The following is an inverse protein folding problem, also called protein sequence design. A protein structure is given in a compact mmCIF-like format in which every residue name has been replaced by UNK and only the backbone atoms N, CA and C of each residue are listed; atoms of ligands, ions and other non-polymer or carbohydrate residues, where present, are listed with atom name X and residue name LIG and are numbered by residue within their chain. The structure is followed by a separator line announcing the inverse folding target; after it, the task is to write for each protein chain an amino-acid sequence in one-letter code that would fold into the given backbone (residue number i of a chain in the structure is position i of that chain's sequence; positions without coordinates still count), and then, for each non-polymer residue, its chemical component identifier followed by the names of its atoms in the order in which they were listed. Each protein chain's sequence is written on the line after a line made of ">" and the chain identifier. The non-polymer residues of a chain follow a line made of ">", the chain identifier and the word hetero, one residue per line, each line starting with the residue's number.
data_IF_045385121493
#
_entry.id   IF_045385121493
#
_cell.length_a   1.000
_cell.length_b   1.000
_cell.length_c   1.000
_cell.angle_alpha   90.00
_cell.angle_beta   90.00
_cell.angle_gamma   90.00
#
_symmetry.space_group_name_H-M   'P 1'
#
loop_
_entity.id
_entity.type
_entity.pdbx_description
1 polymer ?
#
# COMPACT_ATOMS: atom_id res chain seq x y z
N UNK A 1 -15.10 -10.16 17.29
CA UNK A 1 -15.32 -10.28 15.82
C UNK A 1 -14.13 -11.25 15.73
N UNK A 2 -14.09 -11.63 14.62
CA UNK A 2 -12.84 -12.77 14.35
C UNK A 2 -12.80 -12.95 12.91
N UNK A 3 -11.04 -12.05 12.56
CA UNK A 3 -10.78 -11.47 11.45
C UNK A 3 -9.38 -12.53 10.62
N UNK A 4 -10.10 -13.01 9.71
CA UNK A 4 -9.15 -13.68 9.01
C UNK A 4 -8.12 -12.98 8.41
N UNK A 5 -6.96 -12.86 8.80
CA UNK A 5 -5.19 -12.92 7.97
C UNK A 5 -4.82 -13.57 6.93
N UNK A 6 -4.83 -13.29 6.09
CA UNK A 6 -3.97 -13.43 4.71
C UNK A 6 -2.55 -13.17 4.81
N UNK A 7 -1.83 -13.86 4.84
CA UNK A 7 -0.30 -13.77 5.76
C UNK A 7 1.21 -15.00 4.47
N UNK A 8 2.08 -14.57 4.44
CA UNK A 8 3.17 -15.27 3.74
C UNK A 8 3.26 -14.70 2.39
N UNK A 9 3.99 -15.64 1.44
CA UNK A 9 4.45 -15.41 -0.28
C UNK A 9 4.16 -16.59 -0.50
N UNK A 10 4.06 -16.85 -1.90
CA UNK A 10 4.35 -18.16 -2.54
C UNK A 10 5.63 -17.89 -3.63
N UNK A 11 6.01 -16.58 -4.11
CA UNK A 11 6.48 -15.96 -4.85
C UNK A 11 7.66 -15.08 -4.59
N UNK A 12 7.80 -15.26 -3.07
CA UNK A 12 9.41 -14.71 -2.88
C UNK A 12 9.59 -14.33 -1.12
N UNK A 13 10.68 -15.33 -1.14
CA UNK A 13 11.04 -15.32 -0.10
C UNK A 13 11.06 -14.14 1.05
N UNK A 14 11.64 -12.55 0.58
CA UNK A 14 11.74 -11.71 0.82
C UNK A 14 10.58 -11.19 1.49
N UNK A 15 9.58 -11.50 0.39
CA UNK A 15 8.19 -10.88 1.17
C UNK A 15 7.36 -11.68 1.80
N UNK A 16 7.65 -13.13 1.95
CA UNK A 16 7.57 -14.06 2.44
C UNK A 16 7.64 -13.58 4.46
N UNK A 17 9.21 -13.27 4.77
CA UNK A 17 9.88 -12.81 5.63
C UNK A 17 9.04 -11.36 5.81
N UNK A 18 8.60 -10.47 5.29
CA UNK A 18 8.08 -8.83 5.37
C UNK A 18 6.54 -9.59 5.94
N UNK A 19 5.82 -9.91 5.50
CA UNK A 19 4.77 -10.49 5.71
C UNK A 19 5.02 -11.13 7.40
N UNK A 20 5.36 -11.66 7.62
CA UNK A 20 5.82 -12.60 8.74
C UNK A 20 6.48 -11.50 10.22
N UNK A 21 7.34 -10.46 9.62
CA UNK A 21 7.61 -9.23 10.45
C UNK A 21 6.34 -8.47 11.04
N UNK A 22 5.23 -8.64 10.22
CA UNK A 22 4.03 -7.16 10.39
C UNK A 22 3.22 -8.19 10.93
N UNK A 23 2.64 -9.26 11.03
CA UNK A 23 1.37 -9.57 11.46
C UNK A 23 1.73 -9.97 13.09
N UNK A 24 2.37 -10.54 13.44
CA UNK A 24 2.25 -10.95 14.87
C UNK A 24 2.69 -9.52 15.61
N UNK A 25 3.10 -8.39 15.43
CA UNK A 25 2.96 -7.44 16.00
C UNK A 25 0.98 -6.92 15.84
N UNK A 26 0.56 -7.22 14.81
CA UNK A 26 -0.96 -6.76 14.24
C UNK A 26 -1.72 -7.93 15.27
N UNK A 27 -1.46 -9.05 15.10
CA UNK A 27 -2.28 -9.31 16.41
C UNK A 27 -1.87 -9.37 17.45
N UNK A 28 -0.89 -8.84 18.02
CA UNK A 28 -0.58 -8.79 19.50
C UNK A 28 -0.91 -7.61 20.05
N UNK A 29 -1.28 -6.73 19.04
CA UNK A 29 -1.57 -5.05 19.58
C UNK A 29 -3.70 -4.87 19.13
N UNK A 30 -4.03 -6.67 18.56
CA UNK A 30 -5.66 -6.85 18.57
C UNK A 30 -5.83 -7.92 19.67
N UNK A 31 -5.68 -7.68 21.12
CA UNK A 31 -6.30 -8.91 21.80
C UNK A 31 -7.72 -9.50 22.43
N UNK A 32 -8.78 -8.23 21.70
CA UNK A 32 -9.69 -8.67 22.14
C UNK A 32 -10.29 -9.39 20.50
N UNK A 33 -9.51 -9.31 19.69
CA UNK A 33 -10.20 -9.74 18.08
C UNK A 33 -9.47 -11.83 18.22
N UNK A 34 -10.44 -12.57 17.73
CA UNK A 34 -10.51 -14.20 17.36
C UNK A 34 -9.45 -14.11 16.10
N UNK A 35 -8.77 -14.14 15.75
CA UNK A 35 -7.68 -14.57 14.41
C UNK A 35 -7.35 -16.09 14.02
N UNK A 36 -7.75 -15.85 12.71
CA UNK A 36 -7.15 -17.29 11.77
C UNK A 36 -6.81 -16.80 10.62
N UNK A 37 -5.60 -17.33 10.26
CA UNK A 37 -4.34 -17.48 9.31
C UNK A 37 -4.77 -18.37 8.13
N UNK A 38 -4.51 -17.81 7.36
CA UNK A 38 -4.34 -18.20 5.85
C UNK A 38 -3.20 -17.82 5.31
N UNK A 39 -2.08 -18.94 5.69
CA UNK A 39 -0.78 -18.86 5.48
C UNK A 39 -0.40 -19.48 3.92
N UNK A 40 0.08 -18.61 3.24
CA UNK A 40 0.72 -19.11 2.01
C UNK A 40 2.27 -19.88 2.20
N UNK A 41 2.97 -20.81 1.82
CA UNK A 41 4.41 -21.20 1.85
C UNK A 41 4.98 -20.98 0.40
N UNK A 42 6.18 -21.05 0.66
CA UNK A 42 7.09 -20.51 -0.60
C UNK A 42 7.09 -21.79 -1.25
N UNK A 43 6.49 -23.15 -1.36
CA UNK A 43 6.56 -24.28 -1.80
C UNK A 43 5.13 -24.55 -2.30
N UNK A 44 4.33 -23.42 -2.41
CA UNK A 44 3.28 -23.19 -3.13
C UNK A 44 1.92 -23.61 -2.14
N UNK A 45 1.92 -24.86 -0.93
CA UNK A 45 0.91 -25.47 -0.20
C UNK A 45 0.46 -24.02 0.68
N UNK A 46 -0.35 -24.08 1.30
CA UNK A 46 -1.02 -23.23 2.21
C UNK A 46 -1.19 -24.05 3.58
N UNK A 47 -1.58 -23.18 4.44
CA UNK A 47 -2.59 -23.83 6.48
C UNK A 47 -3.38 -22.76 6.32
N UNK A 48 -3.95 -23.28 7.58
CA UNK A 48 -4.93 -22.59 7.78
C UNK A 48 -4.51 -22.60 10.09
N UNK A 49 -4.31 -21.70 10.53
CA UNK A 49 -4.05 -22.02 11.79
C UNK A 49 -4.58 -20.47 12.43
N UNK A 50 -4.84 -20.46 14.19
CA UNK A 50 -5.48 -19.79 14.89
C UNK A 50 -4.22 -18.51 15.54
N UNK A 51 -3.08 -19.23 15.18
CA UNK A 51 -2.04 -18.30 15.73
C UNK A 51 -0.86 -18.47 14.16
N UNK A 52 0.63 -18.05 14.89
CA UNK A 52 1.79 -17.74 13.63
C UNK A 52 2.42 -18.39 14.86
N UNK A 53 2.04 -18.54 16.07
CA UNK A 53 3.70 -19.47 16.90
C UNK A 53 4.28 -20.20 16.46
N UNK A 54 5.29 -21.08 16.37
CA UNK A 54 5.97 -22.35 16.28
C UNK A 54 5.10 -23.62 15.91
N UNK A 55 5.01 -23.64 17.38
CA UNK A 55 3.30 -24.73 17.97
C UNK A 55 2.42 -24.64 16.84
N UNK A 56 1.86 -24.36 16.82
CA UNK A 56 0.54 -23.98 15.73
C UNK A 56 1.07 -23.97 14.13
N UNK A 57 1.96 -23.45 14.01
CA UNK A 57 2.19 -23.82 12.39
C UNK A 57 3.33 -25.17 12.27
N UNK A 58 3.98 -25.54 13.22
CA UNK A 58 4.50 -27.17 12.83
C UNK A 58 2.98 -28.00 12.91
N UNK A 59 2.13 -28.14 13.32
CA UNK A 59 0.90 -28.54 13.91
C UNK A 59 0.16 -28.92 12.43
N UNK A 60 -0.09 -27.46 11.65
CA UNK A 60 -0.91 -26.89 10.82
C UNK A 60 -0.68 -27.82 9.39
N UNK A 61 -1.47 -28.15 8.56
CA UNK A 61 -1.42 -28.93 7.56
C UNK A 61 -1.22 -28.49 7.01
N UNK A 62 -0.56 -28.48 5.45
CA UNK A 62 -0.07 -28.38 4.22
C UNK A 62 -0.92 -28.70 3.19
N UNK A 63 -1.59 -27.93 2.85
CA UNK A 63 -3.13 -28.30 2.13
C UNK A 63 -2.83 -27.18 0.44
N UNK A 64 -3.87 -27.67 -0.74
CA UNK A 64 -3.64 -27.22 -1.27
C UNK A 64 -4.80 -25.44 -1.00
N UNK A 65 -5.06 -24.70 -1.65
CA UNK A 65 -5.91 -23.47 -1.55
C UNK A 65 -7.19 -23.94 -1.67
N UNK A 66 -7.87 -24.64 -2.76
CA UNK A 66 -9.07 -25.35 -2.58
C UNK A 66 -9.40 -25.94 -1.22
N UNK A 67 -8.62 -27.43 -0.45
CA UNK A 67 -8.55 -27.34 0.44
C UNK A 67 -8.78 -26.42 1.67
N UNK A 68 -8.01 -25.39 1.83
CA UNK A 68 -7.77 -24.29 2.91
C UNK A 68 -8.77 -23.68 2.50
N UNK A 69 -9.64 -23.02 1.49
CA UNK A 69 -10.63 -22.22 0.90
C UNK A 69 -12.01 -23.08 1.75
N UNK A 70 -12.34 -24.17 1.34
CA UNK A 70 -13.20 -25.46 2.10
C UNK A 70 -13.37 -25.11 3.15
N UNK A 71 -12.34 -24.98 4.04
CA UNK A 71 -12.16 -25.20 5.77
C UNK A 71 -13.00 -23.87 6.21
N UNK A 72 -12.12 -22.92 5.35
CA UNK A 72 -12.95 -21.01 5.76
C UNK A 72 -14.45 -21.11 5.73
N UNK A 73 -14.61 -21.75 4.05
CA UNK A 73 -16.17 -21.47 3.83
C UNK A 73 -17.12 -22.14 5.21
N UNK A 74 -16.55 -23.03 5.64
CA UNK A 74 -17.16 -23.79 6.93
C UNK A 74 -17.07 -22.76 7.92
N UNK A 75 -16.45 -21.37 8.51
CA UNK A 75 -16.46 -20.81 9.52
C UNK A 75 -17.25 -19.60 9.69
N UNK A 76 -18.68 -19.70 9.97
CA UNK A 76 -19.40 -18.15 9.64
C UNK A 76 -19.17 -17.02 10.37
N UNK A 77 -18.41 -17.35 11.30
CA UNK A 77 -18.19 -16.41 12.42
C UNK A 77 -16.96 -15.48 11.54
N UNK A 78 -16.36 -15.73 10.95
CA UNK A 78 -15.14 -14.35 9.95
C UNK A 78 -15.93 -13.54 9.47
N UNK A 79 -15.77 -12.24 10.81
CA UNK A 79 -16.36 -10.90 10.33
C UNK A 79 -15.83 -10.24 9.24
N UNK A 80 -14.55 -10.14 8.92
CA UNK A 80 -13.45 -9.56 7.91
C UNK A 80 -12.29 -10.17 7.61
N UNK A 81 -11.81 -10.03 6.49
CA UNK A 81 -10.02 -10.13 6.15
C UNK A 81 -9.31 -8.90 5.88
N UNK A 82 -8.41 -9.45 6.32
CA UNK A 82 -7.26 -8.28 6.86
C UNK A 82 -6.04 -8.82 5.79
N UNK A 83 -5.63 -8.62 4.70
CA UNK A 83 -4.26 -9.12 4.17
C UNK A 83 -3.36 -8.64 4.52
N UNK A 84 -2.04 -9.51 4.43
CA UNK A 84 -0.75 -9.26 4.66
C UNK A 84 0.52 -9.50 3.85
N UNK A 85 0.11 -9.81 2.30
CA UNK A 85 1.06 -10.51 1.57
C UNK A 85 1.03 -9.15 0.56
N UNK A 86 2.42 -8.92 0.67
CA UNK A 86 3.53 -7.60 -0.14
C UNK A 86 4.05 -7.64 -1.28
N UNK A 87 3.59 -9.31 -1.91
CA UNK A 87 4.60 -9.43 -3.25
C UNK A 87 3.07 -9.12 -4.17
N UNK A 88 3.66 -8.99 -5.24
CA UNK A 88 2.71 -8.51 -6.74
C UNK A 88 1.53 -9.58 -6.51
N UNK A 89 1.49 -10.84 -6.48
CA UNK A 89 0.47 -11.97 -6.32
C UNK A 89 -0.30 -12.21 -5.38
N UNK A 90 0.35 -11.64 -4.18
CA UNK A 90 -0.18 -11.60 -2.98
C UNK A 90 -1.58 -10.51 -3.26
N UNK A 91 -1.07 -9.03 -3.05
CA UNK A 91 -1.34 -8.15 -3.45
C UNK A 91 -2.42 -7.71 -4.54
N UNK A 92 -2.45 -8.99 -5.59
CA UNK A 92 -3.56 -8.24 -6.24
C UNK A 92 -4.32 -9.39 -6.85
N UNK A 93 -3.96 -10.79 -6.99
CA UNK A 93 -4.54 -12.19 -7.07
C UNK A 93 -5.01 -12.35 -5.74
N UNK A 94 -4.30 -13.14 -4.76
CA UNK A 94 -4.65 -13.67 -3.68
C UNK A 94 -5.74 -12.75 -2.76
N UNK A 95 -5.49 -11.31 -2.98
CA UNK A 95 -6.45 -10.75 -1.84
C UNK A 95 -7.79 -10.96 -2.30
N UNK A 96 -8.21 -11.03 -3.67
CA UNK A 96 -9.61 -11.77 -3.85
C UNK A 96 -10.57 -12.72 -3.15
N UNK A 97 -9.49 -13.45 -2.54
CA UNK A 97 -9.81 -15.10 -2.27
C UNK A 97 -11.24 -14.20 -1.43
N UNK A 98 -11.20 -12.66 -0.66
CA UNK A 98 -12.43 -12.15 -0.07
C UNK A 98 -13.24 -12.16 -0.58
N UNK A 99 -13.21 -11.75 -2.32
CA UNK A 99 -14.85 -12.08 -2.99
C UNK A 99 -14.92 -13.14 -3.36
N UNK A 100 -13.74 -14.41 -3.29
CA UNK A 100 -14.66 -15.76 -3.37
C UNK A 100 -15.72 -16.29 -2.08
N UNK A 101 -14.31 -15.78 -0.67
CA UNK A 101 -15.43 -16.30 0.52
C UNK A 101 -16.87 -15.40 0.85
N UNK A 102 -17.10 -14.53 -0.11
CA UNK A 102 -18.35 -13.67 0.43
C UNK A 102 -17.84 -12.94 1.47
N UNK A 103 -16.37 -12.88 2.05
CA UNK A 103 -16.29 -11.77 3.19
C UNK A 103 -15.67 -10.49 2.83
N UNK A 104 -15.91 -9.34 3.85
CA UNK A 104 -15.84 -7.80 3.93
C UNK A 104 -14.32 -8.20 3.93
N UNK A 105 -13.43 -7.23 3.22
CA UNK A 105 -11.91 -6.87 3.42
C UNK A 105 -11.42 -5.59 3.79
N UNK A 106 -10.77 -5.21 4.96
CA UNK A 106 -9.94 -4.03 4.78
C UNK A 106 -9.27 -3.91 3.61
N UNK A 107 -9.39 -2.63 3.31
CA UNK A 107 -8.54 -2.12 2.15
C UNK A 107 -9.47 -1.92 0.41
N UNK A 108 -7.91 -1.84 -0.57
CA UNK A 108 -8.50 -1.74 -1.64
C UNK A 108 -8.51 -3.21 -2.55
N UNK A 109 -9.53 -3.46 -3.36
CA UNK A 109 -9.52 -4.51 -3.91
C UNK A 109 -8.64 -4.71 -4.46
N UNK A 110 -8.17 -5.97 -5.34
CA UNK A 110 -7.43 -6.76 -6.29
C UNK A 110 -6.83 -5.74 -7.60
N UNK A 111 -7.97 -5.18 -7.87
CA UNK A 111 -7.68 -4.29 -9.12
C UNK A 111 -7.44 -3.25 -9.29
N UNK A 112 -7.71 -2.67 -7.87
CA UNK A 112 -7.07 -1.56 -7.59
C UNK A 112 -5.60 -1.68 -7.43
N UNK A 113 -5.54 -2.70 -6.75
CA UNK A 113 -4.26 -3.14 -6.42
C UNK A 113 -2.90 -3.13 -7.48
N UNK A 114 -3.52 -3.99 -8.48
CA UNK A 114 -2.72 -4.03 -10.27
C UNK A 114 -2.33 -2.59 -10.50
N UNK A 115 -3.30 -1.77 -10.38
CA UNK A 115 -3.47 -0.03 -10.73
C UNK A 115 -2.42 0.47 -9.73
N UNK A 116 -2.18 0.40 -8.97
CA UNK A 116 -1.48 1.21 -7.82
C UNK A 116 0.16 0.88 -7.78
N UNK A 117 -0.12 -0.31 -7.81
CA UNK A 117 1.12 -1.05 -7.71
C UNK A 117 2.03 -1.04 -9.12
N UNK A 118 1.38 -0.66 -9.86
CA UNK A 118 2.06 -0.02 -11.20
C UNK A 118 2.73 1.14 -10.89
N UNK A 119 3.69 1.64 -11.13
CA UNK A 119 3.79 2.71 -10.95
C UNK A 119 3.87 3.86 -12.31
N UNK A 120 3.93 3.37 -13.70
CA UNK A 120 3.78 3.81 -15.11
C UNK A 120 2.33 3.90 -14.82
N UNK A 121 0.96 3.12 -14.75
CA UNK A 121 -0.16 3.30 -14.78
C UNK A 121 -0.99 4.06 -14.03
N UNK A 122 -0.64 4.28 -12.76
CA UNK A 122 -1.43 4.82 -11.32
C UNK A 122 -1.02 6.79 -11.30
N UNK A 123 0.60 6.30 -11.76
CA UNK A 123 1.21 8.21 -12.25
C UNK A 123 0.61 8.34 -13.35
N UNK A 124 0.11 7.64 -14.63
CA UNK A 124 -1.07 7.80 -15.39
C UNK A 124 -2.42 8.74 -15.17
N UNK A 125 -3.24 7.40 -14.56
CA UNK A 125 -3.98 7.69 -14.16
C UNK A 125 -4.68 9.33 -13.19
N UNK A 126 -3.35 9.54 -12.07
CA UNK A 126 -3.35 10.56 -11.20
C UNK A 126 -3.14 11.94 -12.05
N UNK A 127 -1.97 11.71 -13.12
CA UNK A 127 -1.46 13.41 -14.18
C UNK A 127 -3.00 13.23 -14.64
N UNK A 128 -4.48 12.42 -14.90
CA UNK A 128 -5.03 12.75 -15.71
C UNK A 128 -6.20 13.47 -15.32
N UNK A 129 -6.54 13.49 -13.87
CA UNK A 129 -7.13 14.30 -12.80
C UNK A 129 -6.18 15.66 -12.69
N UNK A 130 -5.22 16.16 -13.52
CA UNK A 130 -4.30 17.22 -12.52
C UNK A 130 -3.62 16.99 -11.52
N UNK A 131 -2.95 16.06 -10.78
CA UNK A 131 -1.93 15.84 -10.03
C UNK A 131 -0.25 16.00 -10.86
N UNK A 132 0.43 16.95 -9.80
CA UNK A 132 1.40 17.09 -10.09
C UNK A 132 2.07 15.32 -10.43
N UNK A 133 2.83 15.15 -11.31
CA UNK A 133 3.73 14.22 -11.35
C UNK A 133 5.03 14.26 -12.43
N UNK A 134 6.48 13.62 -12.04
CA UNK A 134 7.42 14.06 -12.72
C UNK A 134 7.28 13.69 -14.03
N UNK A 135 8.26 14.03 -14.98
CA UNK A 135 8.08 13.78 -16.46
C UNK A 135 8.74 12.73 -16.37
N UNK A 136 8.18 11.52 -17.17
CA UNK A 136 8.80 9.96 -17.14
C UNK A 136 8.42 9.72 -18.87
N UNK A 137 9.08 8.11 -18.99
CA UNK A 137 9.21 7.69 -20.04
C UNK A 137 9.17 5.84 -19.58
N UNK A 138 8.40 5.24 -20.02
CA UNK A 138 8.44 3.98 -19.56
C UNK A 138 9.45 3.13 -20.98
N UNK A 139 10.21 2.67 -20.31
CA UNK A 139 11.38 1.53 -20.99
C UNK A 139 10.83 0.12 -20.86
N UNK A 140 11.01 -0.54 -21.99
CA UNK A 140 11.31 -1.79 -21.71
C UNK A 140 13.26 -2.25 -22.34
N UNK A 141 13.18 -3.28 -22.20
CA UNK A 141 14.66 -3.71 -22.72
C UNK A 141 14.91 -3.13 -24.12
N UNK A 142 16.39 -2.63 -24.40
CA UNK A 142 16.90 -1.73 -25.71
C UNK A 142 16.04 -1.16 -25.78
N UNK A 143 15.61 0.40 -25.31
CA UNK A 143 14.44 1.12 -25.68
C UNK A 143 15.41 2.63 -25.38
N UNK A 144 15.59 3.35 -25.96
CA UNK A 144 16.49 4.41 -26.08
C UNK A 144 15.89 5.35 -24.93
N UNK A 145 16.63 6.11 -23.82
CA UNK A 145 16.35 6.76 -22.67
C UNK A 145 16.73 8.51 -23.65
N UNK A 146 15.38 9.19 -23.88
CA UNK A 146 15.23 10.52 -24.24
C UNK A 146 15.63 11.54 -23.06
N UNK A 147 15.29 11.06 -22.00
CA UNK A 147 15.44 12.15 -21.31
C UNK A 147 16.88 12.32 -20.37
N UNK A 148 17.19 13.77 -20.09
CA UNK A 148 18.60 13.84 -19.54
C UNK A 148 18.53 13.95 -18.36
N UNK A 149 20.12 13.93 -17.86
CA UNK A 149 20.63 13.66 -16.37
C UNK A 149 20.18 14.92 -15.71
N UNK A 150 20.18 14.72 -14.55
CA UNK A 150 19.71 13.64 -13.57
C UNK A 150 18.61 13.37 -14.03
N UNK A 151 18.03 11.41 -13.71
CA UNK A 151 17.06 10.92 -13.11
C UNK A 151 16.89 9.77 -13.16
N UNK A 152 15.85 9.62 -12.31
CA UNK A 152 15.51 8.21 -11.82
C UNK A 152 15.21 6.84 -12.61
N UNK A 153 15.90 5.76 -12.85
CA UNK A 153 15.14 4.60 -13.33
C UNK A 153 14.72 3.75 -12.07
N UNK A 154 13.62 3.45 -12.33
CA UNK A 154 12.87 1.98 -11.45
C UNK A 154 12.52 1.13 -11.68
N UNK A 155 12.28 -0.07 -11.37
CA UNK A 155 10.84 -1.10 -11.56
C UNK A 155 9.54 -0.38 -11.87
N UNK A 156 8.30 -1.25 -12.40
CA UNK A 156 7.01 -0.34 -12.35
C UNK A 156 6.68 -1.24 -11.28
N UNK A 157 6.49 -2.19 -11.06
CA UNK A 157 5.77 -3.01 -10.12
C UNK A 157 6.44 -3.90 -8.76
N UNK A 158 7.41 -2.96 -8.62
CA UNK A 158 7.78 -3.25 -7.33
C UNK A 158 7.88 -2.47 -6.13
N UNK A 159 8.30 -2.91 -4.85
CA UNK A 159 8.37 -2.21 -3.67
C UNK A 159 9.24 -1.73 -2.84
N UNK A 160 9.33 -1.56 -2.01
CA UNK A 160 10.86 -1.18 -1.05
C UNK A 160 11.71 -0.62 -1.43
N UNK A 161 11.62 0.20 -2.69
CA UNK A 161 12.73 0.86 -3.39
C UNK A 161 13.61 -0.28 -3.95
N UNK A 162 12.95 -1.96 -4.26
CA UNK A 162 14.26 -2.15 -5.26
C UNK A 162 14.24 -2.03 -6.44
N UNK A 163 15.28 -2.28 -6.79
CA UNK A 163 15.87 -2.08 -8.02
C UNK A 163 16.18 -0.51 -8.31
N UNK A 164 15.57 0.29 -7.34
CA UNK A 164 15.64 2.35 -7.76
C UNK A 164 16.83 2.54 -7.67
N UNK A 165 17.64 3.55 -8.92
CA UNK A 165 18.85 4.03 -8.64
C UNK A 165 18.50 5.83 -9.21
N UNK A 166 19.19 6.36 -8.87
CA UNK A 166 19.29 7.70 -9.57
C UNK A 166 20.66 7.69 -9.96
N UNK A 167 20.43 8.33 -11.31
CA UNK A 167 21.11 8.34 -12.44
C UNK A 167 21.29 9.91 -12.78
N UNK A 168 22.90 10.14 -12.68
CA UNK A 168 23.60 11.50 -12.49
C UNK A 168 24.22 11.83 -13.63
N UNK A 169 25.02 10.80 -14.12
CA UNK A 169 25.65 10.91 -15.84
C UNK A 169 25.50 10.31 -16.42
N UNK A 170 25.71 10.03 -17.62
CA UNK A 170 24.82 9.16 -18.48
C UNK A 170 26.15 7.78 -18.95
N UNK A 171 27.04 7.67 -17.75
CA UNK A 171 28.17 6.65 -17.71
C UNK A 171 27.15 5.48 -16.48
N UNK A 172 26.55 6.36 -15.86
CA UNK A 172 25.72 5.31 -14.59
C UNK A 172 24.43 4.75 -15.75
N UNK A 173 24.27 5.05 -16.49
CA UNK A 173 22.81 4.00 -17.67
C UNK A 173 22.98 3.08 -17.35
N UNK A 174 24.21 2.30 -17.99
CA UNK A 174 24.28 0.88 -18.27
C UNK A 174 23.94 -0.05 -16.77
N UNK A 175 24.42 0.12 -16.07
CA UNK A 175 24.49 -0.49 -14.42
C UNK A 175 22.65 -0.19 -13.78
N UNK A 176 22.39 1.14 -13.78
CA UNK A 176 20.97 0.71 -13.30
C UNK A 176 20.13 0.74 -14.29
N UNK A 177 20.13 0.13 -15.42
CA UNK A 177 19.15 -0.44 -16.50
C UNK A 177 19.28 -1.88 -16.15
N UNK A 178 20.29 -2.36 -15.84
CA UNK A 178 20.98 -3.48 -15.73
C UNK A 178 20.00 -4.43 -14.76
N UNK A 179 20.23 -3.44 -13.32
CA UNK A 179 20.11 -3.36 -11.99
C UNK A 179 18.70 -3.71 -11.91
N UNK A 180 17.68 -2.44 -12.44
CA UNK A 180 16.48 -2.55 -12.90
C UNK A 180 15.87 -3.30 -13.35
N UNK A 181 16.31 -3.90 -14.35
CA UNK A 181 15.69 -5.18 -15.38
C UNK A 181 16.27 -6.48 -14.86
N UNK A 182 16.99 -6.82 -13.62
CA UNK A 182 16.92 -7.84 -13.05
C UNK A 182 15.36 -8.41 -12.32
N UNK A 183 14.14 -7.02 -11.84
CA UNK A 183 13.45 -7.11 -11.06
C UNK A 183 12.24 -7.19 -11.95
N UNK A 184 12.21 -6.53 -13.30
CA UNK A 184 10.50 -6.14 -13.84
C UNK A 184 10.96 -5.43 -15.31
N UNK A 185 10.41 -6.46 -16.16
CA UNK A 185 10.50 -5.93 -17.84
C UNK A 185 9.85 -4.79 -18.25
N UNK A 186 9.75 -3.60 -17.28
CA UNK A 186 8.95 -2.72 -17.27
C UNK A 186 9.67 -1.52 -16.57
N UNK A 187 10.40 -0.59 -16.94
CA UNK A 187 10.64 0.19 -15.65
C UNK A 187 10.51 1.54 -16.07
N UNK A 188 10.31 2.47 -15.07
CA UNK A 188 9.75 4.01 -14.81
C UNK A 188 10.85 4.58 -15.30
N UNK A 189 11.23 5.25 -15.80
CA UNK A 189 12.48 6.35 -16.39
C UNK A 189 12.07 8.22 -15.97
N UNK A 190 12.06 8.13 -15.10
CA UNK A 190 11.68 10.05 -14.52
C UNK A 190 12.39 10.73 -13.93
N UNK A 191 11.84 11.96 -14.29
CA UNK A 191 12.75 13.09 -13.97
C UNK A 191 12.97 13.08 -12.33
N UNK A 192 14.53 13.33 -12.16
CA UNK A 192 14.54 13.90 -10.58
C UNK A 192 13.98 15.24 -9.94
N UNK A 193 12.93 15.29 -9.29
CA UNK A 193 12.79 16.31 -8.37
C UNK A 193 13.86 16.25 -7.40
N UNK A 194 14.66 17.59 -6.82
CA UNK A 194 14.96 18.08 -5.90
C UNK A 194 14.78 18.26 -5.04
N UNK A 195 15.72 17.75 -4.22
CA UNK A 195 14.69 17.45 -2.25
C UNK A 195 14.88 18.61 -1.55
N UNK A 196 13.52 19.08 -1.63
CA UNK A 196 13.20 20.24 -0.54
C UNK A 196 12.58 19.11 0.44
N UNK A 197 11.42 18.43 0.44
CA UNK A 197 10.88 17.34 1.09
C UNK A 197 10.62 16.41 0.81
N UNK A 198 10.56 15.03 1.74
CA UNK A 198 10.00 13.71 1.39
C UNK A 198 9.16 13.36 2.18
N UNK A 199 7.67 13.82 2.01
CA UNK A 199 6.19 13.46 2.59
C UNK A 199 5.16 12.15 2.24
N UNK A 200 5.01 11.70 3.52
CA UNK A 200 4.23 10.63 2.90
C UNK A 200 2.60 10.99 3.45
N UNK A 201 1.55 11.36 3.21
CA UNK A 201 0.31 11.70 2.99
C UNK A 201 -0.38 10.34 2.97
N UNK A 202 -1.16 10.41 4.38
CA UNK A 202 -2.28 9.62 4.30
C UNK A 202 -3.47 9.69 4.48
N UNK A 203 -4.51 8.92 4.30
CA UNK A 203 -5.96 9.10 3.61
C UNK A 203 -6.73 8.05 4.39
N UNK A 204 -7.92 8.66 5.03
CA UNK A 204 -8.71 7.45 5.29
C UNK A 204 -10.31 7.18 4.91
N UNK A 205 -10.96 6.62 4.58
CA UNK A 205 -12.25 6.66 4.62
C UNK A 205 -13.15 6.45 5.59
N UNK A 206 -13.88 8.20 5.74
CA UNK A 206 -14.40 8.34 7.36
C UNK A 206 -15.50 7.67 7.06
N UNK A 207 -16.79 8.44 8.69
CA UNK A 207 -18.14 7.21 8.93
C UNK A 207 -19.32 7.51 7.53
N UNK A 208 -18.62 8.98 7.40
CA UNK A 208 -19.77 9.78 6.31
C UNK A 208 -19.42 9.51 4.84
N UNK A 209 -18.11 8.48 4.70
CA UNK A 209 -17.86 8.77 3.21
C UNK A 209 -17.00 9.92 3.45
N UNK A 210 -16.66 10.75 3.56
CA UNK A 210 -15.70 11.80 3.69
C UNK A 210 -14.65 11.51 3.86
N UNK A 211 -13.22 11.93 3.15
CA UNK A 211 -12.09 11.53 3.32
C UNK A 211 -11.18 12.20 4.74
N UNK A 212 -10.94 11.80 5.27
CA UNK A 212 -10.16 12.18 6.69
C UNK A 212 -8.63 12.27 6.35
N UNK A 213 -7.92 12.79 6.66
CA UNK A 213 -6.27 12.99 6.64
C UNK A 213 -5.73 12.83 7.89
N UNK A 214 -4.29 11.68 8.14
CA UNK A 214 -4.07 11.16 9.13
C UNK A 214 -2.49 12.50 8.75
N UNK A 215 -2.77 12.41 9.95
CA UNK A 215 -0.91 13.43 10.21
C UNK A 215 0.03 13.18 9.45
N UNK A 216 0.39 14.11 8.58
CA UNK A 216 1.65 14.30 7.62
C UNK A 216 2.76 13.58 8.59
N UNK A 217 3.33 12.58 7.77
CA UNK A 217 4.79 12.37 8.27
C UNK A 217 5.64 12.33 6.94
N UNK A 218 7.02 13.01 7.48
CA UNK A 218 7.62 13.43 6.78
C UNK A 218 9.28 12.57 6.77
N UNK A 219 9.55 12.37 6.51
CA UNK A 219 11.34 11.85 6.11
C UNK A 219 12.48 12.73 6.02
N UNK A 220 13.61 12.43 6.79
CA UNK A 220 14.78 12.96 6.92
C UNK A 220 15.82 12.12 6.20
N UNK A 221 16.42 12.77 4.60
CA UNK A 221 17.79 11.63 4.45
C UNK A 221 18.64 12.73 4.76
N UNK A 222 19.61 11.70 5.37
CA UNK A 222 20.78 12.39 6.23
C UNK A 222 22.00 13.14 5.13
N UNK A 223 22.10 13.95 5.40
CA UNK A 223 23.31 14.89 4.80
C UNK A 223 24.32 14.09 3.39
N UNK A 224 24.79 13.01 4.19
CA UNK A 224 25.68 11.93 3.34
C UNK A 224 25.45 11.00 2.52
N UNK A 225 24.02 10.96 2.38
CA UNK A 225 23.13 10.16 1.75
C UNK A 225 22.44 10.40 0.56
N UNK A 226 22.36 9.70 -0.17
CA UNK A 226 21.72 10.01 -1.60
C UNK A 226 20.57 10.79 -1.24
N UNK A 227 19.93 11.71 -1.76
CA UNK A 227 18.89 12.74 -2.13
C UNK A 227 17.90 11.58 -2.29
N UNK A 228 17.68 10.65 -2.18
CA UNK A 228 16.47 9.67 -2.61
C UNK A 228 17.06 8.22 -1.56
N UNK A 229 15.10 7.89 -1.20
CA UNK A 229 15.05 6.90 -0.09
C UNK A 229 15.33 5.42 -0.81
N UNK A 230 16.58 4.57 -0.95
CA UNK A 230 16.79 3.52 -1.02
C UNK A 230 16.51 2.07 -0.11
N UNK A 231 16.23 0.97 -0.50
CA UNK A 231 15.72 0.20 0.42
C UNK A 231 16.20 -0.43 1.59
N UNK A 232 17.55 0.40 1.58
CA UNK A 232 18.61 0.13 3.00
C UNK A 232 17.90 0.90 4.33
N UNK A 233 16.98 2.04 3.73
CA UNK A 233 16.32 3.32 3.87
C UNK A 233 15.08 2.45 4.68
N UNK A 234 14.33 1.65 4.11
CA UNK A 234 13.03 0.56 4.51
C UNK A 234 13.53 -0.66 5.42
N UNK A 235 13.61 -1.50 4.99
CA UNK A 235 14.33 -2.78 5.47
C UNK A 235 15.59 -3.06 5.89
N UNK A 236 16.07 -3.62 7.09
CA UNK A 236 17.56 -3.97 6.87
C UNK A 236 17.53 -5.71 7.32
N UNK A 237 18.29 -6.28 7.28
CA UNK A 237 18.77 -7.60 7.87
C UNK A 237 20.41 -7.35 8.67
N UNK A 238 19.97 -7.71 10.14
CA UNK A 238 20.96 -7.39 10.57
C UNK A 238 22.38 -8.55 9.76
N UNK A 239 23.52 -8.52 10.13
CA UNK A 239 24.07 -8.96 9.90
C UNK A 239 24.80 -10.63 10.29
N UNK A 240 23.53 -10.42 11.29
CA UNK A 240 23.54 -11.99 12.35
C UNK A 240 22.38 -12.29 12.35
N UNK A 241 21.78 -11.48 11.67
CA UNK A 241 19.74 -12.02 12.22
C UNK A 241 19.74 -12.30 10.83
N UNK A 242 18.94 -13.84 10.79
CA UNK A 242 18.15 -14.20 9.98
C UNK A 242 16.51 -13.72 9.64
N UNK A 243 16.24 -12.44 10.65
CA UNK A 243 14.88 -12.11 10.27
C UNK A 243 15.64 -10.68 9.72
N UNK A 244 14.33 -10.31 8.92
CA UNK A 244 13.84 -9.15 8.50
C UNK A 244 13.64 -7.97 10.08
N UNK A 245 14.50 -6.87 9.57
CA UNK A 245 14.02 -5.85 10.65
C UNK A 245 13.57 -4.29 9.78
N UNK A 246 13.05 -3.64 11.06
CA UNK A 246 12.49 -2.32 10.28
C UNK A 246 13.96 -1.25 10.10
N UNK A 247 14.31 -0.53 9.11
CA UNK A 247 15.22 -0.08 9.27
C UNK A 247 15.50 1.39 9.71
N UNK A 248 16.08 1.72 10.75
CA UNK A 248 16.19 3.01 11.45
C UNK A 248 15.69 4.53 10.65
N UNK A 249 14.78 4.61 10.40
CA UNK A 249 14.57 6.08 9.73
C UNK A 249 14.29 7.15 10.33
N UNK A 250 15.26 8.41 10.53
CA UNK A 250 14.80 9.55 10.66
C UNK A 250 13.04 10.50 10.36
N UNK A 251 12.34 10.27 10.72
CA UNK A 251 10.94 10.51 10.51
C UNK A 251 10.53 11.64 11.48
N UNK A 252 9.27 12.42 11.41
CA UNK A 252 8.24 13.11 11.77
C UNK A 252 7.40 13.01 11.88
N UNK A 253 6.31 12.97 12.29
CA UNK A 253 4.64 12.88 12.63
C UNK A 253 4.06 13.60 13.70
N UNK A 254 3.48 14.42 13.88
CA UNK A 254 3.08 15.22 12.41
C UNK A 254 4.41 15.95 11.74
N UNK A 255 4.23 16.24 10.93
CA UNK A 255 5.26 16.99 10.11
C UNK A 255 4.96 18.70 10.37
N UNK A 256 6.03 19.45 10.39
CA UNK A 256 6.11 21.07 10.43
C UNK A 256 5.60 21.28 8.65
N UNK A 257 4.05 21.82 8.37
CA UNK A 257 3.41 21.73 7.14
C UNK A 257 2.69 23.15 7.65
N UNK A 258 3.10 24.54 6.64
CA UNK A 258 2.32 25.42 6.34
C UNK A 258 1.01 25.47 5.68
N UNK A 259 0.02 25.89 5.72
CA UNK A 259 -1.50 26.22 5.68
C UNK A 259 -1.52 26.12 3.73
N UNK A 260 -0.57 26.77 3.24
CA UNK A 260 -0.42 26.54 1.66
C UNK A 260 -0.24 25.36 1.15
N UNK A 261 1.34 24.77 2.05
CA UNK A 261 1.63 23.19 1.56
C UNK A 261 0.54 21.85 2.07
N UNK A 262 -0.11 22.21 3.34
CA UNK A 262 -1.05 21.39 3.46
C UNK A 262 -2.23 21.27 2.20
N UNK A 263 -2.59 22.39 1.61
CA UNK A 263 -3.90 22.70 0.86
C UNK A 263 -3.50 22.09 -0.67
N UNK A 264 -2.29 22.08 -0.88
CA UNK A 264 -1.99 21.55 -2.15
C UNK A 264 -1.56 19.88 -1.67
N UNK A 265 -1.32 19.35 -0.68
CA UNK A 265 -1.04 17.81 -0.21
C UNK A 265 -2.17 17.24 -0.28
N UNK A 266 -3.12 18.07 0.49
CA UNK A 266 -5.05 17.34 0.77
C UNK A 266 -5.33 17.44 -0.85
N UNK A 267 -5.47 18.03 -1.78
CA UNK A 267 -6.18 18.36 -2.75
C UNK A 267 -5.10 16.68 -3.85
N UNK A 268 -4.20 17.41 -3.71
CA UNK A 268 -3.28 15.75 -4.50
C UNK A 268 -3.54 14.52 -3.61
N UNK A 269 -3.92 14.36 -2.31
CA UNK A 269 -4.14 12.92 -2.29
C UNK A 269 -5.23 12.97 -2.44
N UNK A 270 -6.58 13.63 -2.00
CA UNK A 270 -8.31 13.37 -2.47
C UNK A 270 -7.79 13.06 -4.22
N UNK A 271 -7.78 14.06 -4.75
CA UNK A 271 -7.48 13.14 -6.47
C UNK A 271 -6.89 11.73 -6.56
N UNK A 272 -5.82 11.88 -5.94
CA UNK A 272 -5.54 10.45 -6.24
C UNK A 272 -6.11 9.88 -5.27
N UNK A 273 -6.83 9.57 -4.16
CA UNK A 273 -7.40 8.70 -3.85
C UNK A 273 -8.95 7.98 -4.54
N UNK A 274 -9.49 8.88 -5.20
CA UNK A 274 -10.40 9.10 -5.36
C UNK A 274 -10.35 8.32 -7.13
N UNK A 275 -9.21 8.64 -7.72
CA UNK A 275 -8.98 8.50 -9.27
C UNK A 275 -8.25 7.07 -9.36
N UNK A 276 -7.71 7.00 -8.34
CA UNK A 276 -7.34 5.15 -8.43
C UNK A 276 -8.56 4.41 -7.81
N UNK A 277 -9.57 4.94 -6.92
CA UNK A 277 -10.26 4.22 -6.77
C UNK A 277 -10.35 3.50 -5.36
N UNK A 278 -8.88 4.06 -4.49
CA UNK A 278 -9.01 3.33 -3.29
C UNK A 278 -9.78 3.40 -2.49
N UNK A 279 -9.61 2.44 -1.58
CA UNK A 279 -11.05 2.32 -0.55
C UNK A 279 -10.43 2.02 0.98
N UNK A 280 -11.32 2.51 1.85
CA UNK A 280 -10.60 2.27 3.44
C UNK A 280 -9.51 3.19 3.61
N UNK A 281 -8.50 3.38 3.18
CA UNK A 281 -6.92 4.01 3.34
C UNK A 281 -5.97 3.62 2.22
N UNK A 282 -5.24 4.53 1.92
CA UNK A 282 -4.43 4.99 1.17
C UNK A 282 -3.32 5.77 1.56
N UNK A 283 -2.04 5.21 1.08
CA UNK A 283 -0.51 6.50 1.50
C UNK A 283 -0.23 6.69 0.50
N UNK A 284 0.24 8.00 0.27
CA UNK A 284 1.16 8.75 -1.06
C UNK A 284 2.46 9.25 -0.86
N UNK A 285 3.44 8.54 -1.25
CA UNK A 285 4.57 9.02 -0.91
C UNK A 285 4.65 10.02 -1.69
N UNK A 286 5.07 11.33 -1.16
CA UNK A 286 5.12 13.11 -1.97
C UNK A 286 6.45 13.17 -1.90
N UNK A 287 7.03 13.93 -3.35
CA UNK A 287 8.42 14.86 -3.41
C UNK A 287 8.03 16.06 -3.03
N UNK A 288 8.34 17.11 -2.18
CA UNK A 288 8.29 18.52 -2.40
C UNK A 288 9.58 19.06 -3.17
N UNK A 289 9.58 19.95 -3.92
CA UNK A 289 10.89 20.52 -4.59
C UNK A 289 10.92 21.64 -3.74
N UNK A 290 12.40 22.20 -3.84
CA UNK A 290 12.73 23.38 -2.87
C UNK A 290 11.82 24.45 -3.19
N UNK A 291 10.95 24.58 -3.88
CA UNK A 291 10.02 25.89 -4.40
C UNK A 291 8.55 25.61 -3.85
N UNK A 292 8.39 24.69 -2.76
CA UNK A 292 7.45 23.75 -2.34
C UNK A 292 6.31 23.45 -3.35
N UNK A 293 6.57 23.04 -4.07
CA UNK A 293 5.60 22.31 -5.24
C UNK A 293 5.50 20.44 -4.77
N UNK A 294 4.29 19.51 -4.78
CA UNK A 294 4.37 18.31 -4.46
C UNK A 294 4.02 17.86 -5.62
N UNK A 295 4.80 16.87 -5.40
CA UNK A 295 4.94 15.80 -6.68
C UNK A 295 3.96 14.15 -6.32
N UNK A 296 3.31 13.72 -6.85
CA UNK A 296 2.88 11.82 -6.64
C UNK A 296 4.38 11.07 -6.94
N UNK A 297 4.81 10.58 -6.41
CA UNK A 297 5.83 9.45 -6.66
C UNK A 297 5.08 8.06 -6.86
N UNK A 298 4.33 7.71 -5.58
CA UNK A 298 3.61 6.18 -5.28
C UNK A 298 2.49 6.53 -4.12
N UNK A 299 1.69 5.84 -4.63
CA UNK A 299 0.63 4.97 -3.80
C UNK A 299 0.85 4.07 -3.28
N UNK A 300 0.60 3.73 -2.15
CA UNK A 300 0.86 2.60 -1.55
C UNK A 300 -0.55 1.96 -0.41
N UNK A 301 -1.92 1.70 -1.16
CA UNK A 301 -3.27 1.17 -0.37
C UNK A 301 -2.83 -0.36 -0.01
N UNK A 302 -1.76 -0.76 0.49
CA UNK A 302 -1.41 -1.86 1.06
C UNK A 302 -0.67 -1.75 2.40
N UNK A 303 -0.88 -1.44 3.09
CA UNK A 303 -0.47 -1.03 5.18
C UNK A 303 -0.53 -2.39 6.01
N UNK A 304 0.31 -2.45 6.63
CA UNK A 304 0.06 -3.29 7.66
C UNK A 304 -0.63 -2.53 8.96
N UNK A 305 -1.31 -3.06 9.87
CA UNK A 305 -1.75 -2.44 11.26
C UNK A 305 -0.88 -2.66 12.06
N UNK A 306 0.23 -3.33 11.83
CA UNK A 306 1.57 -3.49 13.11
C UNK A 306 1.89 -2.07 13.58
N UNK A 307 1.93 -2.05 14.97
CA UNK A 307 2.65 -0.74 15.53
C UNK A 307 3.47 -0.14 15.17
N UNK A 308 4.36 -0.81 14.53
CA UNK A 308 5.48 -0.10 13.29
C UNK A 308 5.41 -0.03 12.39
N UNK A 309 3.49 0.11 11.69
CA UNK A 309 3.68 0.31 9.98
C UNK A 309 3.67 1.93 9.80
N UNK A 310 3.69 2.35 9.05
CA UNK A 310 3.50 4.09 8.74
C UNK A 310 2.04 4.43 8.92
N UNK A 311 1.31 3.41 8.68
CA UNK A 311 -0.11 3.94 8.95
C UNK A 311 -0.39 4.00 10.60
N UNK A 312 0.16 3.14 10.93
CA UNK A 312 -0.67 3.09 12.28
C UNK A 312 0.43 3.88 13.11
N UNK A 313 1.72 4.68 12.84
CA UNK A 313 2.44 5.63 13.56
C UNK A 313 1.80 7.02 12.96
N UNK A 314 1.75 7.15 11.55
CA UNK A 314 0.60 8.42 11.45
C UNK A 314 -0.65 8.75 12.05
N UNK A 315 -1.58 7.42 12.53
CA UNK A 315 -2.55 7.61 12.84
C UNK A 315 -2.13 7.88 14.30
N UNK A 316 -1.26 7.60 15.00
CA UNK A 316 -1.05 8.47 16.47
C UNK A 316 -0.58 9.44 16.60
N UNK A 317 -0.29 10.07 15.62
CA UNK A 317 -0.34 11.89 15.53
C UNK A 317 -1.72 12.10 15.71
N UNK A 318 -2.49 12.12 15.83
CA UNK A 318 -4.23 12.52 15.88
C UNK A 318 -4.56 11.77 17.35
N UNK A 319 -5.28 12.50 18.55
CA UNK A 319 -5.58 11.96 19.06
C UNK A 319 -6.84 11.51 19.00
N UNK A 320 -7.43 11.40 17.97
CA UNK A 320 -9.03 10.95 17.61
C UNK A 320 -8.80 9.51 17.41
N UNK A 321 -7.20 8.71 17.23
CA UNK A 321 -7.27 7.68 16.84
C UNK A 321 -5.85 7.44 18.33
N UNK A 322 -6.68 6.15 18.81
CA UNK A 322 -5.76 5.08 19.54
C UNK A 322 -5.38 4.61 18.80
N UNK A 323 -3.96 3.44 19.92
CA UNK A 323 -3.27 2.67 18.97
C UNK A 323 -4.14 1.58 17.76
N UNK A 324 -5.21 0.98 18.48
CA UNK A 324 -6.04 0.25 17.56
C UNK A 324 -7.34 0.57 16.80
N UNK A 325 -7.92 1.66 17.27
CA UNK A 325 -9.36 2.56 17.07
C UNK A 325 -9.09 2.86 14.96
N UNK A 326 -8.04 2.85 14.55
CA UNK A 326 -8.13 3.22 13.34
C UNK A 326 -8.37 1.44 13.05
N UNK A 327 -7.99 0.43 12.96
CA UNK A 327 -8.29 -1.08 12.90
C UNK A 327 -9.92 -1.30 12.97
N UNK A 328 -10.09 -1.33 14.17
CA UNK A 328 -11.70 -1.15 14.39
C UNK A 328 -12.86 -0.20 13.71
N UNK A 329 -12.19 0.64 13.41
CA UNK A 329 -13.10 1.58 12.75
C UNK A 329 -13.10 1.26 11.07
N UNK A 330 -11.74 1.06 10.97
CA UNK A 330 -11.80 0.43 8.95
C UNK A 330 -12.44 -0.93 9.12
N UNK A 331 -12.75 -1.83 9.96
CA UNK A 331 -13.23 -3.05 9.96
C UNK A 331 -14.72 -2.91 9.83
N UNK A 332 -15.28 -1.92 10.69
CA UNK A 332 -16.20 -1.67 10.57
C UNK A 332 -16.66 -1.18 9.39
N UNK A 333 -16.22 -0.53 8.82
CA UNK A 333 -16.31 -0.08 7.34
C UNK A 333 -16.86 -0.88 6.42
N UNK A 334 -15.84 -1.27 6.98
CA UNK A 334 -15.59 -2.75 5.56
C UNK A 334 -16.82 -3.97 6.14
N UNK A 335 -17.28 -4.17 7.08
CA UNK A 335 -18.44 -4.86 6.99
C UNK A 335 -19.73 -4.30 6.52
N UNK A 336 -19.43 -2.43 6.85
CA UNK A 336 -20.82 -2.11 6.73
C UNK A 336 -21.19 -1.81 4.86
N UNK A 337 -19.75 -1.63 4.34
CA UNK A 337 -19.74 -1.34 2.60
C UNK A 337 -19.77 -2.52 2.02
N UNK A 338 -19.75 -4.07 2.81
CA UNK A 338 -19.64 -5.20 2.14
C UNK A 338 -21.45 -5.36 1.54
N UNK A 339 -21.54 -5.65 0.37
CA UNK A 339 -22.10 -6.34 -0.51
C UNK A 339 -22.67 -7.56 -0.64
N UNK A 340 -23.49 -8.82 0.10
CA UNK A 340 -23.03 -10.26 -0.31
C UNK A 340 -23.76 -10.06 -1.56
N UNK A 341 -22.97 -11.43 -1.74
CA UNK A 341 -23.15 -12.09 -3.72
C UNK A 341 -24.62 -12.21 -3.67
N UNK A 342 -25.83 -12.61 -2.86
CA UNK A 342 -26.97 -12.64 -2.85
C UNK A 342 -28.03 -11.45 -2.94
N UNK A 343 -27.73 -10.13 -2.28
CA UNK A 343 -28.06 -9.30 -2.21
C UNK A 343 -28.02 -8.44 -3.74
N UNK A 344 -27.83 -8.73 -4.76
CA UNK A 344 -27.39 -8.13 -5.99
C UNK A 344 -28.72 -8.39 -6.71
N UNK A 345 -29.32 -9.31 -7.01
CA UNK A 345 -30.39 -9.71 -7.34
C UNK A 345 -31.57 -9.03 -7.43
N UNK A 346 -31.68 -8.80 -6.34
CA UNK A 346 -33.13 -7.69 -5.88
C UNK A 346 -33.26 -6.91 -6.80
N UNK A 347 -32.85 -6.38 -7.79
CA UNK A 347 -33.14 -4.70 -8.36
C UNK A 347 -33.81 -5.46 -10.04
N UNK A 348 -35.04 -5.32 -9.86
CA UNK A 348 -35.49 -5.93 -11.47
C UNK A 348 -34.67 -5.39 -13.07
N UNK A 349 -34.50 -3.95 -12.62
CA UNK A 349 -33.91 -2.89 -13.71
C UNK A 349 -32.31 -2.66 -13.93
N UNK A 350 -32.13 -4.01 -13.96
CA UNK A 350 -30.65 -4.48 -15.04
C UNK A 350 -29.81 -3.71 -14.93
N UNK A 351 -29.41 -2.64 -14.26
CA UNK A 351 -28.20 -1.50 -14.29
C UNK A 351 -26.94 -1.98 -13.09
N UNK A 352 -26.41 -2.69 -13.88
CA UNK A 352 -24.96 -3.10 -13.63
C UNK A 352 -24.31 -1.57 -12.73
N UNK A 353 -24.33 -1.14 -11.73
CA UNK A 353 -24.33 -0.49 -11.07
C UNK A 353 -22.43 -1.30 -10.10
N UNK A 354 -21.26 -1.22 -11.33
CA UNK A 354 -20.11 -1.46 -10.93
C UNK A 354 -20.42 -0.19 -9.30
N UNK A 355 -19.85 -0.95 -8.46
CA UNK A 355 -19.67 -0.44 -7.27
C UNK A 355 -18.94 0.90 -7.08
N UNK A 356 -19.56 2.07 -7.69
CA UNK A 356 -19.16 3.23 -7.76
C UNK A 356 -20.30 4.03 -7.51
N UNK A 357 -20.47 3.96 -6.01
CA UNK A 357 -21.43 4.61 -5.42
C UNK A 357 -21.00 6.31 -5.95
N UNK A 358 -22.08 7.00 -6.65
CA UNK A 358 -21.25 8.33 -6.75
C UNK A 358 -21.54 8.65 -5.18
N UNK A 359 -19.97 9.70 -5.25
CA UNK A 359 -19.52 10.27 -4.22
C UNK A 359 -20.61 12.00 -4.65
N UNK A 360 -21.01 12.80 -3.33
CA UNK A 360 -21.68 14.01 -3.67
C UNK A 360 -20.19 14.71 -4.20
N UNK A 361 -20.86 15.45 -5.75
CA UNK A 361 -20.29 16.21 -6.02
C UNK A 361 -19.47 17.33 -4.96
N UNK A 362 -18.26 17.88 -4.85
CA UNK A 362 -17.65 18.92 -4.96
C UNK A 362 -18.19 20.16 -5.22
N UNK A 363 -18.96 20.78 -4.04
CA UNK A 363 -19.30 21.70 -3.99
C UNK A 363 -18.65 22.31 -3.62
N UNK A 364 -18.72 23.28 -5.12
CA UNK A 364 -16.87 25.02 -4.98
C UNK A 364 -18.38 25.74 -3.96
N UNK A 365 -17.55 25.83 -3.41
CA UNK A 365 -17.74 27.13 -2.25
C UNK A 365 -17.08 28.71 -2.92
N UNK A 366 -17.89 29.12 -3.57
CA UNK A 366 -17.61 30.13 -4.20
C UNK A 366 -17.05 31.00 -3.00
N UNK A 367 -15.99 31.66 -2.45
CA UNK A 367 -15.95 32.59 -1.12
C UNK A 367 -16.30 33.97 -2.35
N UNK A 368 -16.81 34.48 -2.30
CA UNK A 368 -17.40 36.19 -2.94
C UNK A 368 -16.35 36.64 -1.88
N UNK A 369 -16.26 37.95 -2.61
CA UNK A 369 -15.16 38.71 -2.37
C UNK A 369 -14.90 39.47 -0.77
#
# INVERSE_FOLDING_TARGET
>A
MKVLHLVGSQTSAYYYGVSMMYVPGCIKALPEVDHVILLAHLDGTWSVSESLNEDCLSKAERLSLPSALQILTKDSSISCMQPHMFDYKGMVSTRNVSDLLDIPMIGSPGEVMALTTNKWQSRAVVSSVGVPVPKAQLLRMGDKIEMPTPFIIKPCREDNSMGVALVQEESEIEEALERAFAFDDQLLCEQFIPLGRELRVGVVDGENNELEFLPIMEYFLGANKLPIRTSEDKISTDDQATELTFAPVDRKTPADIDDELYQKLYELATKSHESLGCRHYSLYDVRVDPEGNPFFIEASPYCSFSPKSALVSMSRGDPKYGDTDLFYRLARKAIADHEPIGSRNNNPEGQQTLGMRARPSLRTTTVSP
#
